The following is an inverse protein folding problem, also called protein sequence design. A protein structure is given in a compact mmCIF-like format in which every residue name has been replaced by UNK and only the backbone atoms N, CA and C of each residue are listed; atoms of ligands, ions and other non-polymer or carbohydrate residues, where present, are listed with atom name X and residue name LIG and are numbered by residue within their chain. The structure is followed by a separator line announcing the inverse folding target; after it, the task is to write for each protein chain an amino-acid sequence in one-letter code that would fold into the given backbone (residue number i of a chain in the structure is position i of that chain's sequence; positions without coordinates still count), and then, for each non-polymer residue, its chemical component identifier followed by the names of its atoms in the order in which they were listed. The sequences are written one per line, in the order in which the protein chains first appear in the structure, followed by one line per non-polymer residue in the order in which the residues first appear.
data_IF_992634311145
#
_entry.id   IF_992634311145
#
_cell.length_a   1.000
_cell.length_b   1.000
_cell.length_c   1.000
_cell.angle_alpha   90.00
_cell.angle_beta   90.00
_cell.angle_gamma   90.00
#
_symmetry.space_group_name_H-M   'P 1'
#
loop_
_entity.id
_entity.type
_entity.pdbx_description
1 polymer ?
#
# COMPACT_ATOMS: atom_id res chain seq x y z
N UNK A 1 -4.76 -14.73 -7.81
CA UNK A 1 -4.94 -13.87 -8.75
C UNK A 1 -6.35 -13.67 -9.37
N UNK A 2 -6.27 -12.46 -9.65
CA UNK A 2 -7.54 -12.37 -10.85
C UNK A 2 -7.31 -12.60 -11.99
N UNK A 3 -8.27 -13.74 -12.40
CA UNK A 3 -7.61 -15.04 -13.64
C UNK A 3 -8.47 -14.02 -14.94
N UNK A 4 -9.47 -13.64 -14.57
CA UNK A 4 -10.17 -12.91 -15.64
C UNK A 4 -9.14 -12.16 -16.20
N UNK A 5 -8.61 -10.86 -15.55
CA UNK A 5 -8.03 -9.64 -16.05
C UNK A 5 -6.46 -9.60 -15.28
N UNK A 6 -5.54 -10.66 -16.14
CA UNK A 6 -4.21 -10.42 -15.32
C UNK A 6 -3.40 -9.57 -15.51
N UNK A 7 -3.93 -8.28 -16.18
CA UNK A 7 -3.60 -6.74 -16.16
C UNK A 7 -4.03 -5.73 -15.63
N UNK A 8 -4.49 -6.41 -15.37
CA UNK A 8 -5.40 -5.39 -14.20
C UNK A 8 -4.52 -5.08 -13.28
N UNK A 9 -4.13 -3.65 -12.91
CA UNK A 9 -3.53 -3.50 -11.59
C UNK A 9 -4.60 -2.38 -10.70
N UNK A 10 -4.51 -2.06 -9.26
CA UNK A 10 -5.50 -1.88 -8.81
C UNK A 10 -5.13 -1.09 -7.62
N UNK A 11 -5.81 -0.07 -7.53
CA UNK A 11 -5.09 0.94 -6.06
C UNK A 11 -5.80 0.38 -4.78
N UNK A 12 -5.53 0.19 -3.78
CA UNK A 12 -6.27 0.23 -2.45
C UNK A 12 -6.00 1.40 -2.05
N UNK A 13 -7.11 2.24 -1.44
CA UNK A 13 -6.86 3.51 -0.98
C UNK A 13 -6.44 3.16 0.59
N UNK A 14 -5.53 4.51 1.09
CA UNK A 14 -5.45 4.13 2.51
C UNK A 14 -5.04 3.24 3.17
N UNK A 15 -3.71 3.30 2.66
CA UNK A 15 -3.14 1.68 2.89
C UNK A 15 -3.81 0.28 2.82
N UNK A 16 -4.53 0.43 2.04
CA UNK A 16 -5.15 -0.85 2.13
C UNK A 16 -6.18 -1.26 2.93
N UNK A 17 -6.58 -0.09 3.57
CA UNK A 17 -7.85 0.08 4.99
C UNK A 17 -7.88 -1.21 5.60
N UNK A 18 -8.92 -1.52 6.24
CA UNK A 18 -8.83 -2.54 7.47
C UNK A 18 -8.71 -3.86 6.48
N UNK A 19 -7.96 -4.35 4.94
CA UNK A 19 -7.59 -5.49 4.55
C UNK A 19 -5.95 -5.59 5.16
N UNK A 20 -5.30 -4.74 5.42
CA UNK A 20 -3.94 -4.91 5.14
C UNK A 20 -4.05 -6.17 6.49
N UNK A 21 -4.78 -5.16 7.94
CA UNK A 21 -4.43 -5.97 9.46
C UNK A 21 -5.38 -7.08 9.52
N UNK A 22 -5.89 -7.49 8.42
CA UNK A 22 -6.99 -9.01 8.81
C UNK A 22 -6.59 -10.11 7.39
N UNK A 23 -4.97 -9.23 6.78
CA UNK A 23 -4.95 -10.99 5.79
C UNK A 23 -4.79 -12.38 6.30
N UNK A 24 -4.25 -12.45 7.54
CA UNK A 24 -3.55 -13.15 8.78
C UNK A 24 -4.76 -14.21 8.83
N UNK A 25 -5.89 -13.69 9.36
CA UNK A 25 -7.57 -13.88 9.51
C UNK A 25 -7.79 -14.18 8.32
N UNK A 26 -7.84 -13.68 7.02
CA UNK A 26 -8.59 -14.35 5.82
C UNK A 26 -7.49 -15.56 5.29
N UNK A 27 -6.39 -16.03 5.83
CA UNK A 27 -5.55 -16.95 5.54
C UNK A 27 -6.03 -18.01 6.90
N UNK A 28 -6.47 -17.52 7.59
CA UNK A 28 -6.15 -18.83 8.58
C UNK A 28 -7.90 -18.87 8.55
N UNK A 29 -8.70 -18.45 7.93
CA UNK A 29 -10.34 -19.12 7.96
C UNK A 29 -10.37 -19.75 6.47
N UNK A 30 -9.39 -19.02 5.48
CA UNK A 30 -9.74 -20.05 4.03
C UNK A 30 -9.35 -21.89 4.51
N UNK A 31 -7.85 -21.67 5.34
CA UNK A 31 -8.10 -23.46 6.08
C UNK A 31 -9.24 -24.29 6.44
N UNK A 32 -10.19 -23.49 7.17
CA UNK A 32 -11.60 -24.15 7.38
C UNK A 32 -12.73 -24.08 6.53
N UNK A 33 -12.56 -24.02 5.73
CA UNK A 33 -13.64 -24.42 4.25
C UNK A 33 -13.06 -25.29 3.28
N UNK A 34 -13.60 -26.57 2.56
CA UNK A 34 -13.00 -27.63 1.57
C UNK A 34 -12.68 -26.71 0.82
N UNK A 35 -11.76 -26.45 -0.49
CA UNK A 35 -11.57 -25.94 -1.87
C UNK A 35 -11.18 -24.36 -1.66
N UNK A 36 -11.17 -24.25 -0.35
CA UNK A 36 -9.54 -22.73 -0.67
C UNK A 36 -8.78 -23.27 0.14
N UNK A 37 -7.69 -22.41 0.06
CA UNK A 37 -6.45 -22.73 0.18
C UNK A 37 -5.43 -21.77 0.19
N UNK A 38 -5.93 -20.81 0.61
CA UNK A 38 -4.88 -18.96 0.46
C UNK A 38 -3.47 -19.50 1.70
N UNK A 39 -2.47 -19.36 1.12
CA UNK A 39 -1.21 -19.21 1.62
C UNK A 39 -0.94 -17.91 1.71
N UNK A 40 0.30 -17.39 2.65
CA UNK A 40 1.12 -16.10 2.94
C UNK A 40 1.44 -15.70 1.60
N UNK A 41 2.14 -16.80 0.98
CA UNK A 41 2.56 -16.88 -0.37
C UNK A 41 2.02 -16.71 -1.31
N UNK A 42 0.78 -17.31 -1.35
CA UNK A 42 -0.32 -16.52 -2.80
C UNK A 42 -0.92 -15.34 -2.68
N UNK A 43 -0.95 -15.23 -1.19
CA UNK A 43 -1.63 -13.28 -1.08
C UNK A 43 -0.59 -12.52 -1.29
N UNK A 44 0.97 -12.70 -1.29
CA UNK A 44 1.79 -11.97 -1.21
C UNK A 44 2.16 -11.62 -2.50
N UNK A 45 2.33 -13.19 -3.62
CA UNK A 45 2.51 -12.67 -4.55
C UNK A 45 1.16 -12.25 -5.37
N UNK A 46 -0.24 -11.90 -5.36
CA UNK A 46 -1.56 -11.48 -5.45
C UNK A 46 -1.61 -9.93 -5.61
N UNK A 47 -0.48 -9.89 -4.32
CA UNK A 47 -0.94 -8.01 -4.03
C UNK A 47 0.52 -7.46 -5.00
N UNK A 48 1.33 -8.52 -4.56
CA UNK A 48 2.80 -7.89 -5.56
C UNK A 48 2.42 -7.76 -6.87
N UNK A 49 1.44 -8.67 -7.28
CA UNK A 49 1.45 -8.72 -8.89
C UNK A 49 0.16 -7.48 -9.48
N UNK A 50 -0.84 -7.46 -8.82
CA UNK A 50 -2.48 -7.03 -8.80
C UNK A 50 -2.46 -5.75 -8.35
N UNK A 51 -1.86 -5.31 -7.07
CA UNK A 51 -2.50 -4.00 -6.46
C UNK A 51 -1.05 -3.14 -5.91
N UNK A 52 -1.26 -1.91 -5.80
CA UNK A 52 -1.01 -1.01 -5.56
C UNK A 52 -1.20 -0.21 -4.14
N UNK A 53 -0.73 0.43 -3.42
CA UNK A 53 -1.26 0.83 -1.76
C UNK A 53 -0.79 2.31 -1.95
N UNK A 54 -1.85 3.07 -2.16
CA UNK A 54 -1.56 4.34 -2.04
C UNK A 54 -1.67 4.80 -0.44
N UNK A 55 -1.07 6.32 0.02
CA UNK A 55 -1.30 6.59 1.11
C UNK A 55 -1.88 7.94 1.49
N UNK A 56 -3.33 7.63 0.84
CA UNK A 56 -4.22 8.67 0.79
C UNK A 56 -4.81 9.40 1.87
N UNK A 57 -4.52 10.75 2.53
CA UNK A 57 -5.22 11.20 3.55
C UNK A 57 -4.14 11.50 4.67
N UNK A 58 -4.51 11.62 6.12
CA UNK A 58 -3.79 11.98 7.37
C UNK A 58 -2.70 10.58 7.64
N UNK A 59 -2.04 10.03 7.31
CA UNK A 59 -1.27 8.68 8.09
C UNK A 59 -0.07 9.06 8.73
N UNK A 60 0.00 8.40 9.91
CA UNK A 60 1.59 8.38 10.30
C UNK A 60 2.36 7.34 9.76
N UNK A 61 3.04 7.82 8.83
CA UNK A 61 3.89 6.67 8.30
C UNK A 61 4.80 5.76 8.97
N UNK A 62 4.95 5.86 9.57
CA UNK A 62 5.64 4.88 10.82
C UNK A 62 5.15 3.36 11.08
N UNK A 63 3.70 3.75 10.99
CA UNK A 63 2.71 2.83 11.16
C UNK A 63 2.05 2.36 10.12
N UNK A 64 1.67 2.86 9.13
CA UNK A 64 1.23 2.84 7.85
C UNK A 64 2.08 1.71 6.97
N UNK A 65 3.13 2.50 6.95
CA UNK A 65 4.33 1.07 5.53
C UNK A 65 4.89 0.38 6.19
N UNK A 66 5.41 0.28 7.25
CA UNK A 66 6.01 -1.43 8.35
C UNK A 66 4.79 -2.29 7.74
N UNK A 67 3.62 -2.10 8.22
CA UNK A 67 2.27 -2.53 7.88
C UNK A 67 2.28 -3.18 6.62
N UNK A 68 2.57 -2.37 5.69
CA UNK A 68 2.03 -2.68 3.92
C UNK A 68 3.36 -3.14 3.63
N UNK A 69 5.05 -3.37 4.24
CA UNK A 69 5.91 -4.12 3.72
C UNK A 69 5.87 -5.66 4.42
N UNK A 70 5.26 -5.74 5.08
CA UNK A 70 5.27 -7.08 5.49
C UNK A 70 4.72 -7.85 4.33
N UNK A 71 3.81 -7.21 3.69
CA UNK A 71 3.05 -8.05 2.28
C UNK A 71 3.17 -7.75 1.11
N UNK A 72 3.68 -6.32 0.90
CA UNK A 72 4.51 -6.34 -0.62
C UNK A 72 5.87 -5.12 -0.31
N UNK A 73 6.60 -4.93 -1.87
CA UNK A 73 7.57 -4.15 -1.52
C UNK A 73 7.08 -2.88 -1.73
N UNK A 74 8.29 -2.10 -1.29
CA UNK A 74 8.04 -0.35 -1.23
C UNK A 74 7.54 0.17 -2.94
N UNK A 75 8.08 -0.71 -3.77
CA UNK A 75 7.78 -0.14 -5.13
C UNK A 75 6.13 -0.45 -5.28
N UNK A 76 4.99 -1.00 -4.70
CA UNK A 76 4.05 -1.04 -4.60
C UNK A 76 3.00 -0.24 -3.52
N UNK A 77 3.83 0.69 -2.78
CA UNK A 77 3.27 1.95 -2.38
C UNK A 77 3.50 3.22 -3.29
N UNK A 78 2.07 4.24 -3.25
CA UNK A 78 2.27 5.60 -4.01
C UNK A 78 1.79 6.41 -2.93
N UNK A 79 1.82 7.76 -2.75
CA UNK A 79 1.61 8.50 -1.82
C UNK A 79 0.41 9.27 -3.04
N UNK A 80 -0.66 9.81 -1.77
CA UNK A 80 -1.55 10.50 -2.35
C UNK A 80 -2.43 11.31 -1.08
N UNK A 81 -2.76 12.42 -1.51
CA UNK A 81 -3.04 13.57 -0.27
C UNK A 81 -4.53 13.44 0.27
N UNK A 82 -5.13 12.62 -0.37
CA UNK A 82 -7.01 12.63 -0.37
C UNK A 82 -7.62 14.08 -0.43
N UNK A 83 -7.14 15.15 -1.40
CA UNK A 83 -7.91 16.53 -1.48
C UNK A 83 -8.89 15.71 -2.80
N UNK A 84 -10.17 16.51 -2.20
CA UNK A 84 -10.97 17.57 -1.44
C UNK A 84 -11.25 16.95 -0.07
N UNK A 85 -11.38 15.91 0.12
CA UNK A 85 -11.97 15.18 1.47
C UNK A 85 -11.03 15.67 2.56
N UNK A 86 -9.30 16.04 2.58
CA UNK A 86 -8.44 16.63 3.45
C UNK A 86 -8.72 17.84 2.86
N UNK A 87 -9.01 18.82 3.88
CA UNK A 87 -8.67 20.40 3.25
C UNK A 87 -7.31 20.37 3.64
N UNK A 88 -7.41 21.78 2.28
CA UNK A 88 -6.42 22.00 1.76
C UNK A 88 -5.47 22.41 2.44
N UNK A 89 -5.64 22.96 3.45
CA UNK A 89 -4.42 23.71 4.45
C UNK A 89 -4.15 22.59 5.45
N UNK A 90 -4.78 21.44 5.60
CA UNK A 90 -4.46 20.49 6.07
C UNK A 90 -3.18 19.22 5.67
N UNK A 91 -4.08 18.73 4.37
CA UNK A 91 -3.33 18.27 3.09
C UNK A 91 -1.66 18.74 3.03
N UNK A 92 -1.18 20.46 2.65
CA UNK A 92 -0.08 20.60 2.45
C UNK A 92 0.33 20.55 4.03
N UNK A 93 0.38 20.64 5.12
CA UNK A 93 0.50 20.10 6.09
C UNK A 93 1.35 18.73 6.55
N UNK A 94 0.70 17.93 5.88
CA UNK A 94 0.52 16.19 6.15
C UNK A 94 1.68 16.09 4.75
N UNK A 95 1.77 16.94 3.49
CA UNK A 95 2.40 16.41 2.71
C UNK A 95 4.08 16.36 3.27
N UNK A 96 3.79 18.02 3.79
CA UNK A 96 5.79 18.13 4.43
C UNK A 96 5.86 17.72 5.36
N UNK A 97 4.91 17.11 6.62
CA UNK A 97 5.35 16.38 7.70
C UNK A 97 5.55 14.40 6.69
N UNK A 98 4.66 14.53 6.21
CA UNK A 98 5.42 12.83 5.16
C UNK A 98 6.81 12.96 4.87
N UNK A 99 7.23 14.12 3.92
CA UNK A 99 8.19 14.03 3.30
C UNK A 99 9.45 13.59 4.40
N UNK A 100 9.50 14.29 5.83
CA UNK A 100 10.22 14.46 7.24
C UNK A 100 10.25 12.93 7.27
N UNK A 101 8.66 12.29 7.29
CA UNK A 101 8.78 10.76 8.25
C UNK A 101 9.28 9.43 6.93
N UNK A 102 8.72 10.18 5.89
CA UNK A 102 8.99 8.90 4.74
C UNK A 102 10.88 8.58 4.91
N UNK A 103 11.73 9.67 5.53
CA UNK A 103 12.95 9.20 5.26
C UNK A 103 13.49 8.72 6.46
N UNK A 104 12.84 8.67 7.57
CA UNK A 104 13.16 8.19 9.17
C UNK A 104 12.38 6.55 8.81
N UNK A 105 11.76 6.09 7.96
CA UNK A 105 11.26 4.90 7.56
C UNK A 105 12.35 4.02 6.33
N UNK A 106 12.72 4.94 5.43
CA UNK A 106 13.58 4.79 4.48
C UNK A 106 14.61 5.50 4.38
N UNK A 107 15.84 5.28 5.18
CA UNK A 107 17.02 6.24 5.34
C UNK A 107 17.53 6.16 3.76
N UNK A 108 17.57 5.07 3.14
CA UNK A 108 18.32 4.97 1.52
C UNK A 108 17.03 5.81 0.90
N UNK A 109 17.70 7.28 0.32
CA UNK A 109 16.87 8.30 -0.41
C UNK A 109 16.27 7.93 -1.44
N UNK A 110 16.46 7.09 -2.06
CA UNK A 110 15.75 6.30 -4.12
C UNK A 110 14.16 5.60 -3.28
N UNK A 111 14.29 4.72 -2.17
CA UNK A 111 13.23 4.59 -1.50
C UNK A 111 12.01 5.21 -0.89
N UNK A 112 13.06 5.81 -0.27
CA UNK A 112 11.59 7.22 0.06
C UNK A 112 10.93 7.87 -0.95
N UNK A 113 12.26 8.37 -2.16
CA UNK A 113 11.72 9.06 -3.32
C UNK A 113 10.96 8.11 -4.41
N UNK A 114 10.58 6.97 -4.26
CA UNK A 114 10.18 6.10 -4.94
C UNK A 114 8.67 6.04 -4.60
N UNK A 115 8.71 6.02 -3.28
CA UNK A 115 6.96 6.23 -2.72
C UNK A 115 6.19 8.09 -2.54
N UNK A 116 7.16 8.63 -2.67
CA UNK A 116 6.73 9.96 -3.25
C UNK A 116 6.45 10.25 -4.81
N UNK A 117 7.22 10.07 -5.13
CA UNK A 117 6.58 10.07 -6.85
C UNK A 117 7.00 8.96 -7.96
N UNK A 118 8.05 8.16 -7.52
CA UNK A 118 8.77 7.06 -8.85
C UNK A 118 7.95 6.15 -8.71
N UNK A 119 7.26 5.46 -7.99
CA UNK A 119 6.35 4.26 -8.05
C UNK A 119 5.11 4.48 -8.63
N UNK A 120 4.20 6.17 -8.48
CA UNK A 120 3.02 6.49 -9.07
C UNK A 120 4.07 6.97 -11.32
N UNK A 121 4.89 7.60 -11.06
CA UNK A 121 5.31 7.63 -12.36
C UNK A 121 5.55 6.59 -13.00
N UNK A 122 6.35 5.19 -12.66
CA UNK A 122 6.21 4.08 -13.23
C UNK A 122 5.00 3.16 -13.49
N UNK A 123 3.76 3.39 -12.58
CA UNK A 123 2.58 2.99 -12.84
C UNK A 123 1.54 3.66 -14.16
N UNK A 124 1.96 4.87 -14.25
CA UNK A 124 1.14 5.41 -14.93
C UNK A 124 1.94 6.36 -16.48
N UNK A 125 2.67 5.87 -16.24
CA UNK A 125 3.92 6.57 -17.58
C UNK A 125 4.12 8.01 -17.41
#
# INVERSE_FOLDING_TARGET
MPTKFPNLKWIMSHAGGGLIPTLDRIITYSALYPGLNLTEDSMKQTLSESFYFDLAGPWPVNYAIPALLRWVDYTRIVWGSDIVFTPMSSAAKYAAAFDKDVEEVFPDPRKANAIRATNARGLFG
#
